data_IF_069086430682
#
_entry.id   IF_069086430682
#
_cell.length_a   1.000
_cell.length_b   1.000
_cell.length_c   1.000
_cell.angle_alpha   90.00
_cell.angle_beta   90.00
_cell.angle_gamma   90.00
#
_symmetry.space_group_name_H-M   'P 1'
#
loop_
_entity.id
_entity.type
_entity.pdbx_description
1 polymer ?
#
# COMPACT_ATOMS: atom_id res chain seq x y z
N UNK A 1 15.32 -12.34 -18.97
CA UNK A 1 14.91 -10.81 -18.63
C UNK A 1 13.67 -11.15 -17.69
N UNK A 2 14.20 -11.30 -15.40
CA UNK A 2 13.14 -11.21 -15.13
C UNK A 2 11.85 -10.33 -14.81
N UNK A 3 10.79 -10.36 -14.94
CA UNK A 3 9.84 -9.67 -14.74
C UNK A 3 10.02 -9.30 -12.75
N UNK A 4 10.64 -8.10 -12.74
CA UNK A 4 10.59 -7.38 -11.60
C UNK A 4 9.56 -7.16 -11.09
N UNK A 5 8.54 -7.19 -10.48
CA UNK A 5 7.03 -7.15 -10.56
C UNK A 5 6.63 -6.11 -9.01
N UNK A 6 6.94 -4.67 -9.14
CA UNK A 6 5.96 -4.08 -8.57
C UNK A 6 4.51 -4.40 -8.22
N UNK A 7 3.85 -4.03 -7.26
CA UNK A 7 2.50 -4.23 -6.70
C UNK A 7 1.66 -3.23 -7.12
N UNK A 8 0.25 -3.06 -7.33
CA UNK A 8 -0.51 -2.08 -7.47
C UNK A 8 -1.83 -2.18 -6.83
N UNK A 9 -2.38 -1.33 -5.72
CA UNK A 9 -3.04 -1.64 -5.08
C UNK A 9 -4.45 -0.52 -5.81
N UNK A 10 -5.95 -0.87 -6.09
CA UNK A 10 -7.16 -0.35 -6.35
C UNK A 10 -7.45 0.58 -5.20
N UNK A 11 -8.44 1.17 -5.52
CA UNK A 11 -9.25 2.19 -3.86
C UNK A 11 -10.42 2.73 -4.70
N UNK A 12 -11.08 2.18 -3.47
CA UNK A 12 -12.60 2.64 -3.93
C UNK A 12 -12.52 4.19 -3.27
N UNK A 13 -13.71 4.89 -3.35
CA UNK A 13 -13.75 6.28 -3.17
C UNK A 13 -13.87 6.83 -1.67
N UNK A 14 -13.46 5.64 -0.77
CA UNK A 14 -13.39 5.69 0.58
C UNK A 14 -11.69 5.25 0.73
N UNK A 15 -10.82 5.20 -0.27
CA UNK A 15 -9.97 5.10 -0.31
C UNK A 15 -9.45 3.46 0.43
N UNK A 16 -10.65 2.71 -0.12
CA UNK A 16 -10.28 1.32 0.58
C UNK A 16 -9.88 0.47 -0.44
N UNK A 17 -8.48 -0.57 -0.24
CA UNK A 17 -7.99 -1.20 -1.14
C UNK A 17 -8.99 -2.46 -1.51
N UNK A 18 -9.66 -2.30 -3.01
CA UNK A 18 -10.70 -3.37 -3.04
C UNK A 18 -9.86 -4.62 -3.67
N UNK A 19 -8.84 -4.48 -4.35
CA UNK A 19 -7.55 -5.60 -5.25
C UNK A 19 -6.53 -5.04 -5.10
N UNK A 20 -5.75 -5.89 -5.04
CA UNK A 20 -4.18 -5.53 -5.33
C UNK A 20 -3.40 -6.62 -6.70
N UNK A 21 -2.80 -5.70 -7.58
CA UNK A 21 -2.44 -7.24 -8.58
C UNK A 21 -1.02 -6.62 -8.71
N UNK A 22 -0.34 -7.68 -9.12
CA UNK A 22 1.09 -7.68 -9.75
C UNK A 22 1.54 -6.80 -10.97
N UNK A 23 2.44 -5.56 -10.89
CA UNK A 23 2.26 -4.91 -12.12
C UNK A 23 3.34 -4.75 -12.39
N UNK A 24 4.14 -3.93 -13.91
CA UNK A 24 5.47 -3.28 -14.47
C UNK A 24 6.08 -2.48 -12.96
N UNK A 25 6.94 -2.68 -12.95
CA UNK A 25 8.11 -1.75 -12.38
C UNK A 25 8.34 -0.76 -13.04
N UNK A 26 8.31 0.59 -12.41
CA UNK A 26 8.53 2.08 -12.89
C UNK A 26 10.09 1.73 -13.50
N UNK A 27 9.61 1.87 -14.82
CA UNK A 27 11.24 1.67 -16.01
C UNK A 27 11.80 3.07 -16.26
N UNK A 28 12.68 3.07 -17.25
CA UNK A 28 12.85 4.24 -18.19
C UNK A 28 11.92 4.78 -18.95
N UNK A 29 11.00 3.94 -19.14
CA UNK A 29 9.43 4.47 -20.14
C UNK A 29 9.14 5.52 -19.69
N UNK A 30 9.43 6.13 -18.53
CA UNK A 30 8.84 7.19 -18.01
C UNK A 30 7.15 7.22 -18.10
N UNK A 31 6.44 6.18 -17.70
CA UNK A 31 5.20 6.02 -17.55
C UNK A 31 4.97 6.25 -15.97
N UNK A 32 3.74 6.16 -15.67
CA UNK A 32 3.60 6.69 -14.35
C UNK A 32 2.59 5.39 -14.91
N UNK A 33 2.77 4.42 -13.91
CA UNK A 33 2.34 3.59 -13.67
C UNK A 33 0.86 3.28 -13.04
N UNK A 34 0.66 4.23 -11.85
CA UNK A 34 -0.08 4.06 -11.10
C UNK A 34 -1.27 5.27 -11.84
N UNK A 35 -0.69 5.78 -12.77
CA UNK A 35 -1.73 6.58 -13.63
C UNK A 35 -2.56 5.93 -14.81
N UNK A 36 -1.31 4.73 -15.34
CA UNK A 36 -2.05 4.33 -16.34
C UNK A 36 -2.74 2.97 -15.84
N UNK A 37 -2.40 2.56 -14.87
CA UNK A 37 -3.53 1.29 -14.22
C UNK A 37 -4.70 2.16 -14.00
N UNK A 38 -4.86 3.30 -13.24
CA UNK A 38 -5.73 4.10 -12.40
C UNK A 38 -6.74 4.37 -13.40
N UNK A 39 -6.26 4.86 -15.01
CA UNK A 39 -6.77 4.72 -15.94
C UNK A 39 -7.57 4.38 -16.60
N UNK A 40 -6.93 3.00 -16.89
CA UNK A 40 -6.96 1.59 -17.71
C UNK A 40 -8.40 1.44 -16.93
N UNK A 41 -8.71 0.93 -15.52
CA UNK A 41 -9.37 0.67 -14.99
C UNK A 41 -10.40 1.90 -14.32
N UNK A 42 -10.30 3.09 -14.28
CA UNK A 42 -11.46 4.09 -14.14
C UNK A 42 -11.51 4.11 -12.84
N UNK A 43 -10.19 3.82 -11.46
CA UNK A 43 -10.35 3.43 -10.57
C UNK A 43 -8.77 4.46 -9.89
N UNK A 44 -8.73 4.73 -8.36
CA UNK A 44 -7.77 5.13 -8.03
C UNK A 44 -6.85 4.01 -7.98
N UNK A 45 -5.67 4.17 -8.25
CA UNK A 45 -4.66 2.87 -8.22
C UNK A 45 -3.35 3.32 -7.35
N UNK A 46 -2.05 2.57 -6.51
CA UNK A 46 -1.63 3.08 -5.72
C UNK A 46 -0.52 2.09 -5.65
N UNK A 47 0.32 2.45 -6.09
CA UNK A 47 1.86 1.15 -6.09
C UNK A 47 2.21 0.51 -4.62
N UNK A 48 2.58 -0.26 -3.90
CA UNK A 48 3.11 -0.90 -3.16
C UNK A 48 3.85 -2.08 -3.19
N UNK A 49 4.74 -2.32 -2.12
CA UNK A 49 5.77 -3.31 -2.31
C UNK A 49 5.74 -4.16 -0.97
N UNK A 50 5.60 -5.55 -1.80
CA UNK A 50 5.83 -6.61 -0.69
C UNK A 50 6.45 -6.71 0.51
N UNK A 51 7.65 -6.12 0.25
CA UNK A 51 8.97 -5.77 1.00
C UNK A 51 9.15 -4.57 1.73
N UNK A 52 8.09 -4.20 1.81
CA UNK A 52 7.48 -3.04 2.73
C UNK A 52 6.61 -3.20 4.24
N UNK A 53 7.08 -2.64 5.17
CA UNK A 53 6.63 -2.80 6.32
C UNK A 53 7.11 -1.80 7.19
N UNK A 54 6.29 -1.17 7.91
CA UNK A 54 6.63 0.25 8.91
C UNK A 54 7.49 0.76 8.33
N UNK A 55 7.56 1.91 7.28
CA UNK A 55 8.60 2.57 7.16
C UNK A 55 9.73 2.15 6.68
N UNK A 56 9.95 0.56 6.23
CA UNK A 56 11.19 -0.10 5.94
C UNK A 56 10.81 -1.36 4.88
N UNK A 57 11.85 -0.77 3.51
CA UNK A 57 11.97 -1.48 2.70
C UNK A 57 13.21 -2.98 3.28
N UNK A 58 12.56 -4.29 3.38
CA UNK A 58 13.38 -5.17 4.11
C UNK A 58 14.25 -5.59 3.14
N UNK A 59 14.25 -5.41 1.82
CA UNK A 59 16.13 -5.25 1.37
C UNK A 59 16.77 -4.46 0.69
N UNK A 60 16.73 -3.15 1.21
CA UNK A 60 17.29 -2.15 1.53
C UNK A 60 17.07 -1.18 0.22
N UNK A 61 15.88 -1.28 0.12
CA UNK A 61 15.28 -0.42 -1.13
C UNK A 61 14.51 0.93 -0.45
N UNK A 62 13.91 2.12 -1.72
CA UNK A 62 13.24 2.63 -1.04
C UNK A 62 11.68 2.41 -0.51
N UNK A 63 11.17 2.43 0.25
CA UNK A 63 9.66 2.18 0.13
C UNK A 63 8.78 3.41 -0.26
N UNK A 64 8.03 2.49 -0.61
CA UNK A 64 6.80 3.14 -1.86
C UNK A 64 5.99 3.92 -1.42
N UNK A 65 5.37 3.19 -0.31
CA UNK A 65 4.10 3.56 0.94
C UNK A 65 5.01 3.03 2.50
N UNK A 66 4.18 3.75 3.54
CA UNK A 66 5.06 2.94 4.24
C UNK A 66 4.54 1.19 5.28
N UNK A 67 3.55 0.85 4.48
CA UNK A 67 3.03 -0.88 4.49
C UNK A 67 2.83 -0.85 3.45
N UNK A 68 2.58 -2.71 2.93
CA UNK A 68 2.25 -3.11 1.85
C UNK A 68 0.57 -3.21 2.10
N UNK A 69 0.23 -2.76 0.70
CA UNK A 69 -1.58 -2.86 0.83
C UNK A 69 -2.26 -4.32 0.88
N UNK A 70 -2.75 -4.70 1.62
CA UNK A 70 -3.75 -5.61 1.78
C UNK A 70 -5.11 -5.31 0.71
N UNK A 71 -6.13 -6.56 0.99
CA UNK A 71 -7.83 -5.94 0.54
C UNK A 71 -8.10 -5.72 1.57
N UNK A 72 -9.04 -4.58 1.65
CA UNK A 72 -9.71 -3.70 3.40
C UNK A 72 -8.93 -2.52 3.64
N UNK A 73 -8.07 -2.77 3.49
CA UNK A 73 -6.83 -1.73 4.04
C UNK A 73 -7.15 -0.16 3.49
N UNK A 74 -7.23 0.83 4.37
CA UNK A 74 -7.50 1.80 4.19
C UNK A 74 -5.79 2.44 3.72
N UNK A 75 -6.04 3.52 2.16
CA UNK A 75 -4.69 4.51 2.21
C UNK A 75 -5.01 5.62 2.56
N UNK A 76 -4.10 5.93 3.32
CA UNK A 76 -3.90 7.22 4.42
C UNK A 76 -3.01 8.01 3.32
N UNK A 77 -3.54 9.38 2.41
CA UNK A 77 -2.41 10.04 1.61
C UNK A 77 -1.94 10.94 2.40
N UNK A 78 -2.26 11.26 4.04
CA UNK A 78 -1.69 12.16 4.60
C UNK A 78 -0.34 11.56 5.31
N UNK A 79 -0.49 10.22 5.69
CA UNK A 79 0.95 9.40 6.36
C UNK A 79 1.68 8.74 5.14
N UNK A 80 1.05 8.80 3.75
CA UNK A 80 1.14 8.25 3.04
C UNK A 80 1.94 6.43 2.88
N UNK A 81 0.65 5.86 3.58
CA UNK A 81 0.60 4.73 3.99
C UNK A 81 -0.20 3.71 3.71
N UNK A 82 -0.28 2.27 3.63
CA UNK A 82 -1.92 1.66 3.81
C UNK A 82 -2.02 1.19 5.32
N UNK A 83 -2.84 1.86 5.89
CA UNK A 83 -3.70 0.85 6.81
C UNK A 83 -4.64 -0.07 6.94
N UNK A 84 -3.79 -1.09 8.11
CA UNK A 84 -5.08 -2.68 7.90
C UNK A 84 -6.24 -1.92 8.98
N UNK A 85 -7.25 -2.67 8.80
CA UNK A 85 -8.46 -2.62 9.75
C UNK A 85 -7.99 -2.74 11.12
N UNK A 86 -9.07 -1.72 11.92
CA UNK A 86 -8.45 -1.35 13.58
C UNK A 86 -8.41 -2.80 13.95
N UNK A 87 -7.79 -3.78 14.71
CA UNK A 87 -7.82 -4.81 15.01
C UNK A 87 -9.26 -5.49 16.48
N UNK A 88 -9.75 -6.49 16.60
CA UNK A 88 -10.75 -6.33 16.94
C UNK A 88 -10.75 -7.60 18.15
N UNK A 89 -10.26 -7.72 19.53
CA UNK A 89 -9.88 -8.18 20.21
C UNK A 89 -10.54 -7.87 21.59
N UNK A 90 -11.06 -9.23 21.97
CA UNK A 90 -12.39 -8.77 23.39
C UNK A 90 -10.84 -8.37 24.39
N UNK A 91 -10.90 -7.41 25.25
CA UNK A 91 -10.09 -7.13 26.01
C UNK A 91 -9.36 -6.33 26.04
N UNK A 92 -8.72 -6.03 24.54
CA UNK A 92 -7.41 -5.43 24.38
C UNK A 92 -7.99 -3.84 24.07
N UNK A 93 -6.83 -2.93 23.57
CA UNK A 93 -7.17 -1.51 23.49
C UNK A 93 -6.20 -1.22 22.24
N UNK A 94 -6.66 -1.26 20.83
CA UNK A 94 -5.23 -0.99 19.82
C UNK A 94 -5.46 1.01 19.53
N UNK A 95 -3.95 1.40 19.39
CA UNK A 95 -3.53 2.78 19.05
C UNK A 95 -3.19 2.64 17.61
N UNK A 96 -2.97 3.52 16.51
CA UNK A 96 -2.51 3.63 15.51
C UNK A 96 -1.27 4.34 16.10
N UNK A 97 0.48 3.69 15.91
CA UNK A 97 1.15 4.37 15.83
C UNK A 97 1.29 5.49 14.53
N UNK A 98 1.84 6.39 14.57
CA UNK A 98 1.51 7.42 13.76
C UNK A 98 2.98 7.08 12.42
N UNK A 99 4.10 6.95 13.14
CA UNK A 99 5.14 6.77 12.65
C UNK A 99 5.34 5.44 11.60
N UNK A 100 4.69 4.53 12.09
CA UNK A 100 4.75 3.13 11.45
C UNK A 100 3.21 2.59 10.78
N UNK A 101 2.69 3.15 11.16
CA UNK A 101 1.25 2.94 10.84
C UNK A 101 0.88 2.07 10.91
N UNK A 102 1.06 1.18 12.05
CA UNK A 102 0.52 0.01 12.54
C UNK A 102 0.01 -0.17 13.77
N UNK A 103 -1.30 -0.70 14.19
CA UNK A 103 -1.85 -1.56 15.43
C UNK A 103 -1.20 -1.92 16.88
N UNK A 104 -0.67 -0.69 17.28
CA UNK A 104 -0.14 -1.31 18.87
C UNK A 104 -1.03 -1.70 19.73
N UNK A 105 -0.79 -2.57 20.43
CA UNK A 105 -1.94 -3.24 21.72
C UNK A 105 -1.35 -1.86 23.06
N UNK A 106 -2.46 -1.70 23.74
CA UNK A 106 -2.02 -0.46 24.60
C UNK A 106 -2.50 -1.01 25.95
#
# INVERSE_FOLDING_TARGET
MGLIMAHYAFLDQNNCVTEVIPGKDPGEDGIDWEQWYGEFRGQMCKRTSYNTYAGEHRLGGEPFRKNYAGVGYTYDAQRDAFIPPKPIEEGKTFALDEVTCQWVEM
#
